data_IF_643574126528
#
_entry.id   IF_643574126528
#
_cell.length_a   1.000
_cell.length_b   1.000
_cell.length_c   1.000
_cell.angle_alpha   90.00
_cell.angle_beta   90.00
_cell.angle_gamma   90.00
#
_symmetry.space_group_name_H-M   'P 1'
#
loop_
_entity.id
_entity.type
_entity.pdbx_description
1 polymer ?
#
# COMPACT_ATOMS: atom_id res chain seq x y z
N UNK A 1 7.57 -22.53 9.84
CA UNK A 1 8.81 -21.25 10.21
C UNK A 1 9.63 -20.70 9.92
N UNK A 2 11.15 -20.53 9.35
CA UNK A 2 12.04 -19.99 8.45
C UNK A 2 11.56 -19.66 7.21
N UNK A 3 10.92 -20.58 6.51
CA UNK A 3 10.54 -20.46 5.02
C UNK A 3 9.56 -18.66 5.06
N UNK A 4 8.31 -19.50 6.07
CA UNK A 4 7.48 -18.23 6.16
C UNK A 4 7.69 -17.02 6.57
N UNK A 5 8.69 -16.64 7.47
CA UNK A 5 9.27 -15.37 7.35
C UNK A 5 10.08 -14.89 6.64
N UNK A 6 10.59 -15.83 5.80
CA UNK A 6 11.18 -15.28 4.55
C UNK A 6 10.17 -14.65 3.83
N UNK A 7 9.68 -15.33 3.20
CA UNK A 7 8.24 -15.03 2.89
C UNK A 7 7.49 -13.90 2.91
N UNK A 8 7.60 -13.57 4.36
CA UNK A 8 6.61 -12.63 4.77
C UNK A 8 7.40 -11.48 4.69
N UNK A 9 9.19 -11.39 4.89
CA UNK A 9 9.98 -10.21 4.78
C UNK A 9 9.78 -9.82 3.38
N UNK A 10 10.06 -10.70 2.36
CA UNK A 10 9.89 -10.50 1.09
C UNK A 10 8.79 -9.58 0.14
N UNK A 11 7.50 -10.17 0.77
CA UNK A 11 6.03 -9.17 0.62
C UNK A 11 6.42 -7.93 1.60
N UNK A 12 6.80 -7.75 2.45
CA UNK A 12 6.92 -6.57 2.76
C UNK A 12 7.73 -5.71 2.16
N UNK A 13 9.23 -6.24 1.50
CA UNK A 13 10.05 -5.38 0.25
C UNK A 13 9.37 -5.02 -0.50
N UNK A 14 8.30 -5.53 -1.40
CA UNK A 14 7.60 -5.61 -2.36
C UNK A 14 6.04 -4.94 -2.02
N UNK A 15 5.70 -4.36 -0.71
CA UNK A 15 5.17 -3.66 -0.50
C UNK A 15 5.69 -2.29 -0.55
N UNK A 16 6.99 -2.24 0.27
CA UNK A 16 7.12 -1.18 0.36
C UNK A 16 8.14 -0.33 -1.06
N UNK A 17 8.46 -1.41 -1.92
CA UNK A 17 8.97 -0.89 -3.28
C UNK A 17 7.77 -0.27 -4.25
N UNK A 18 6.33 -1.11 -3.82
CA UNK A 18 5.24 -0.11 -4.92
C UNK A 18 4.66 0.93 -3.93
N UNK A 19 4.78 1.21 -2.87
CA UNK A 19 3.93 2.66 -1.81
C UNK A 19 5.21 3.89 -1.66
N UNK A 20 6.49 3.31 -1.32
CA UNK A 20 7.55 4.40 -0.86
C UNK A 20 7.77 5.46 -1.46
N UNK A 21 8.43 5.04 -3.61
CA UNK A 21 8.34 5.71 -4.49
C UNK A 21 7.29 7.17 -4.53
N UNK A 22 5.92 6.59 -4.71
CA UNK A 22 4.79 7.11 -4.91
C UNK A 22 4.60 8.05 -4.05
N UNK A 23 4.63 7.48 -2.16
CA UNK A 23 4.72 8.69 -1.03
C UNK A 23 5.19 9.49 -1.32
N UNK A 24 6.81 9.82 -1.50
CA UNK A 24 7.63 10.23 -1.80
C UNK A 24 7.51 11.51 -2.52
N UNK A 25 6.89 11.15 -3.94
CA UNK A 25 6.77 12.06 -5.05
C UNK A 25 5.26 12.80 -4.91
N UNK A 26 4.64 11.98 -3.76
CA UNK A 26 3.28 12.74 -3.70
C UNK A 26 3.34 14.10 -2.66
N UNK A 27 4.26 13.38 -1.24
CA UNK A 27 4.91 14.56 -0.37
C UNK A 27 5.42 15.75 -1.18
N UNK A 28 6.53 15.54 -2.12
CA UNK A 28 7.38 16.10 -2.94
C UNK A 28 6.47 17.13 -3.84
N UNK A 29 5.05 17.14 -4.23
CA UNK A 29 4.05 17.65 -5.03
C UNK A 29 4.88 17.58 -6.60
N UNK A 30 5.43 16.27 -7.01
CA UNK A 30 6.19 16.58 -8.12
C UNK A 30 5.36 16.92 -9.35
N UNK A 31 5.48 17.52 -10.45
CA UNK A 31 4.80 17.88 -11.41
C UNK A 31 4.31 16.87 -12.11
N UNK A 32 4.10 15.87 -12.15
CA UNK A 32 3.87 14.26 -13.10
C UNK A 32 2.48 14.34 -12.10
N UNK A 33 2.81 13.97 -10.38
CA UNK A 33 1.32 14.09 -9.79
C UNK A 33 0.66 15.05 -9.48
N UNK A 34 1.19 16.00 -9.44
CA UNK A 34 0.19 17.42 -9.89
C UNK A 34 -0.64 17.31 -10.95
N UNK A 35 -0.05 17.34 -12.05
CA UNK A 35 -0.96 16.61 -13.59
C UNK A 35 -1.74 15.81 -13.32
N UNK A 36 -1.54 14.46 -12.36
CA UNK A 36 -2.29 13.36 -12.67
C UNK A 36 -3.42 13.93 -11.63
N UNK A 37 -3.05 14.30 -10.47
CA UNK A 37 -3.72 15.02 -9.91
C UNK A 37 -5.10 15.91 -10.35
N UNK A 38 -4.64 16.94 -11.65
CA UNK A 38 -5.29 17.97 -11.76
C UNK A 38 -6.45 16.85 -12.60
N UNK A 39 -5.97 16.37 -13.76
CA UNK A 39 -6.54 15.49 -14.55
C UNK A 39 -7.38 14.38 -14.07
N UNK A 40 -7.33 14.38 -12.63
CA UNK A 40 -8.74 13.36 -11.90
C UNK A 40 -9.51 14.51 -11.25
N UNK A 41 -9.33 16.25 -11.46
CA UNK A 41 -10.28 17.14 -10.57
C UNK A 41 -9.72 17.11 -8.99
N UNK A 42 -8.59 16.39 -8.56
CA UNK A 42 -8.56 16.42 -7.31
C UNK A 42 -7.71 17.91 -6.87
N UNK A 43 -8.26 18.21 -5.53
CA UNK A 43 -7.60 18.93 -4.94
C UNK A 43 -6.11 18.69 -4.42
N UNK A 44 -5.31 19.77 -5.17
CA UNK A 44 -3.55 19.55 -4.78
C UNK A 44 -3.22 19.15 -3.74
N UNK A 45 -3.69 19.61 -2.24
CA UNK A 45 -3.46 19.58 -1.28
C UNK A 45 -3.53 18.31 -0.59
N UNK A 46 -4.40 17.37 -1.46
CA UNK A 46 -5.08 15.75 -0.54
C UNK A 46 -3.37 15.25 -1.50
N UNK A 47 -2.85 15.88 -2.31
CA UNK A 47 -1.00 14.72 -2.50
C UNK A 47 -0.22 14.60 -1.20
N UNK A 48 0.15 15.42 -0.78
CA UNK A 48 1.36 15.32 0.32
C UNK A 48 0.49 14.74 1.93
N UNK A 49 -0.77 14.83 1.53
CA UNK A 49 -1.96 14.23 2.55
C UNK A 49 -1.70 12.81 2.74
N UNK A 50 -1.98 12.15 1.18
CA UNK A 50 -2.39 10.56 0.75
C UNK A 50 -0.53 10.30 0.96
N UNK A 51 0.43 10.83 0.49
CA UNK A 51 1.91 10.99 0.69
C UNK A 51 2.39 10.30 1.91
N UNK A 52 2.19 11.24 3.18
CA UNK A 52 2.48 11.15 4.12
C UNK A 52 1.17 9.87 4.54
N UNK A 53 0.22 9.58 4.73
CA UNK A 53 -0.26 8.58 5.05
C UNK A 53 -0.33 7.06 4.61
N UNK A 54 0.02 6.62 3.47
CA UNK A 54 0.80 5.68 2.76
C UNK A 54 2.07 5.56 3.44
N UNK A 55 3.32 6.64 3.70
CA UNK A 55 4.31 6.03 4.17
C UNK A 55 4.29 5.87 5.95
N UNK A 56 3.41 6.64 6.56
CA UNK A 56 3.03 5.70 7.87
C UNK A 56 2.09 4.24 7.81
N UNK A 57 1.10 3.86 6.86
CA UNK A 57 0.90 3.17 6.44
C UNK A 57 1.79 1.20 6.32
N UNK A 58 2.89 2.31 5.25
CA UNK A 58 4.35 1.39 5.01
C UNK A 58 4.66 0.89 6.64
N UNK A 59 5.47 2.29 7.64
CA UNK A 59 6.17 2.11 8.56
C UNK A 59 5.54 1.47 9.62
N UNK A 60 3.88 1.25 9.19
CA UNK A 60 3.30 0.18 10.41
C UNK A 60 3.35 -1.13 9.96
N UNK A 61 3.17 -1.45 8.90
CA UNK A 61 3.25 -2.72 8.19
C UNK A 61 5.25 -3.93 8.76
N UNK A 62 6.03 -2.53 8.41
CA UNK A 62 7.30 -3.03 9.19
C UNK A 62 7.42 -3.15 10.29
N UNK A 63 6.89 -2.39 11.14
CA UNK A 63 7.15 -2.49 12.87
C UNK A 63 5.95 -3.88 13.29
N UNK A 64 6.46 -4.56 14.25
CA UNK A 64 6.22 -6.17 14.72
C UNK A 64 5.31 -5.73 15.96
N UNK A 65 4.93 -4.76 16.29
CA UNK A 65 4.68 -4.58 17.72
C UNK A 65 2.83 -3.96 17.59
N UNK A 66 2.68 -3.32 16.71
CA UNK A 66 1.29 -2.79 16.85
C UNK A 66 0.18 -3.50 15.73
N UNK A 67 -0.52 -4.45 16.55
CA UNK A 67 -1.63 -5.74 16.43
C UNK A 67 -2.35 -4.93 15.40
N UNK A 68 -3.30 -4.06 16.32
CA UNK A 68 -4.80 -3.44 15.73
C UNK A 68 -4.25 -1.96 14.78
N UNK A 69 -2.85 -1.30 14.82
CA UNK A 69 -2.87 -0.88 13.86
C UNK A 69 -2.14 -0.81 12.46
N UNK A 70 -2.26 -2.11 12.86
CA UNK A 70 -1.55 -3.11 11.07
C UNK A 70 -2.68 -3.44 10.55
N UNK A 71 -3.76 -3.63 11.03
CA UNK A 71 -4.91 -3.61 10.53
C UNK A 71 -5.41 -2.93 9.63
N UNK A 72 -5.46 -1.35 10.71
CA UNK A 72 -5.65 -0.22 9.83
C UNK A 72 -4.75 0.07 8.58
N UNK A 73 -3.38 0.15 8.76
CA UNK A 73 -2.49 0.30 8.19
C UNK A 73 -2.56 -0.96 6.52
N UNK A 74 -3.08 -1.75 6.37
CA UNK A 74 -3.33 -2.68 5.65
C UNK A 74 -4.70 -2.44 4.68
N UNK A 75 -5.49 -1.66 5.64
CA UNK A 75 -7.29 -1.68 5.06
C UNK A 75 -6.45 -0.11 4.75
N UNK A 76 -6.23 1.08 4.71
CA UNK A 76 -5.97 1.49 4.30
C UNK A 76 -4.85 1.76 3.22
N UNK A 77 -3.89 0.94 2.85
CA UNK A 77 -2.80 0.87 1.67
C UNK A 77 -3.96 0.08 0.32
N UNK A 78 -4.89 -0.85 0.95
CA UNK A 78 -5.60 -1.72 -0.03
C UNK A 78 -6.58 -0.77 -0.83
N UNK A 79 -7.68 0.26 0.50
CA UNK A 79 -8.27 1.72 0.03
C UNK A 79 -7.76 2.35 -1.15
N UNK A 80 -6.43 2.65 -0.62
CA UNK A 80 -5.78 3.62 -1.54
C UNK A 80 -5.40 3.13 -2.81
N UNK A 81 -4.75 2.13 -3.23
CA UNK A 81 -4.61 1.53 -4.50
C UNK A 81 -6.34 1.18 -5.33
N UNK A 82 -7.28 0.63 -4.63
CA UNK A 82 -8.42 0.59 -5.12
C UNK A 82 -8.95 1.52 -5.43
N UNK A 83 -8.87 2.61 -4.36
CA UNK A 83 -9.27 4.24 -4.89
C UNK A 83 -8.61 4.36 -6.23
N UNK A 84 -7.60 4.43 -6.18
CA UNK A 84 -6.30 5.14 -7.24
C UNK A 84 -6.97 4.24 -8.63
N UNK A 85 -7.23 3.28 -8.57
CA UNK A 85 -7.63 2.14 -10.04
C UNK A 85 -8.98 2.63 -10.07
N UNK A 86 -9.65 3.38 -9.31
CA UNK A 86 -11.17 3.35 -9.61
C UNK A 86 -11.49 4.74 -10.20
N UNK A 87 -10.46 5.75 -9.73
CA UNK A 87 -10.33 7.15 -9.98
C UNK A 87 -9.87 6.52 -11.60
N UNK A 88 -8.79 6.50 -11.99
CA UNK A 88 -8.35 6.00 -13.09
C UNK A 88 -9.04 5.47 -14.21
N UNK A 89 -10.23 4.56 -13.76
CA UNK A 89 -10.48 3.92 -14.52
C UNK A 89 -11.84 5.15 -14.95
N UNK A 90 -12.16 5.61 -13.77
CA UNK A 90 -13.32 6.63 -14.30
C UNK A 90 -13.31 7.70 -14.79
N UNK A 91 -11.81 8.18 -14.96
CA UNK A 91 -11.30 9.78 -15.42
C UNK A 91 -10.70 9.31 -16.87
N UNK A 92 -9.94 8.14 -17.14
CA UNK A 92 -9.76 7.90 -18.51
C UNK A 92 -10.11 6.94 -19.21
N UNK A 93 -10.31 6.04 -18.26
CA UNK A 93 -11.46 4.83 -18.92
C UNK A 93 -9.94 3.33 -18.88
N UNK A 94 -10.21 2.34 -18.97
CA UNK A 94 -9.25 1.00 -18.79
C UNK A 94 -7.79 1.11 -19.34
N UNK A 95 -6.85 1.10 -18.84
CA UNK A 95 -5.67 1.33 -18.65
C UNK A 95 -4.51 0.05 -18.72
N UNK A 96 -4.03 -1.20 -19.51
CA UNK A 96 -3.44 -1.68 -18.81
C UNK A 96 -2.95 -1.64 -17.75
N UNK A 97 -1.84 -0.71 -17.74
CA UNK A 97 -1.16 -0.09 -16.37
C UNK A 97 -1.18 0.05 -14.84
N UNK A 98 -2.41 0.34 -14.95
CA UNK A 98 -3.89 -0.52 -13.97
C UNK A 98 -3.24 -1.78 -13.50
N UNK A 99 -3.06 -2.69 -13.77
CA UNK A 99 -3.12 -4.21 -13.54
C UNK A 99 -1.39 -4.37 -12.84
N UNK A 100 -1.08 -3.37 -12.59
CA UNK A 100 0.45 -3.46 -12.01
C UNK A 100 -0.46 -2.83 -10.23
N UNK A 101 -0.58 -1.55 -10.54
CA UNK A 101 -1.63 -1.51 -9.21
C UNK A 101 -2.31 -2.58 -9.21
N UNK A 102 -3.18 -3.37 -9.22
CA UNK A 102 -3.83 -4.71 -9.24
C UNK A 102 -2.49 -5.79 -8.37
N UNK A 103 -1.97 -5.82 -9.02
CA UNK A 103 -0.68 -6.90 -8.57
C UNK A 103 -0.52 -6.19 -7.21
N UNK A 104 0.02 -5.24 -6.76
CA UNK A 104 0.56 -4.09 -5.61
C UNK A 104 -0.64 -4.78 -4.67
N UNK A 105 -1.99 -4.63 -5.03
CA UNK A 105 -3.32 -5.08 -4.06
C UNK A 105 -3.62 -6.57 -3.99
N UNK A 106 -2.75 -7.53 -4.21
CA UNK A 106 -2.37 -8.81 -4.45
C UNK A 106 -1.17 -9.03 -3.60
N UNK A 107 -0.24 -7.93 -3.57
CA UNK A 107 0.67 -8.22 -2.72
C UNK A 107 0.50 -7.75 -1.42
N UNK A 108 -0.32 -6.76 -1.17
CA UNK A 108 -1.01 -5.97 0.23
C UNK A 108 -1.45 -7.45 0.74
N UNK A 109 -2.54 -8.16 0.41
CA UNK A 109 -3.50 -9.28 1.09
C UNK A 109 -2.60 -10.53 0.92
N UNK A 110 -1.54 -10.62 0.34
CA UNK A 110 -0.35 -12.05 0.52
C UNK A 110 0.09 -11.56 1.73
N UNK A 111 0.67 -10.33 2.03
CA UNK A 111 1.58 -10.00 2.96
C UNK A 111 0.50 -9.89 4.45
N UNK A 112 -0.35 -9.35 4.15
CA UNK A 112 -1.25 -9.53 5.32
C UNK A 112 -1.91 -10.88 5.58
N UNK A 113 -2.03 -12.15 4.80
CA UNK A 113 -2.24 -13.39 5.11
C UNK A 113 -1.24 -13.85 5.70
N UNK A 114 0.29 -13.86 5.30
CA UNK A 114 1.29 -14.19 5.88
C UNK A 114 1.85 -13.90 7.40
N UNK A 115 0.88 -12.51 7.18
CA UNK A 115 1.16 -11.93 9.17
C UNK A 115 0.22 -12.83 9.94
N UNK A 116 -1.28 -12.80 9.36
CA UNK A 116 -2.17 -13.66 10.11
C UNK A 116 -1.63 -15.06 10.24
N UNK A 117 -1.12 -15.93 9.57
CA UNK A 117 -0.29 -17.02 9.55
C UNK A 117 0.81 -17.25 10.61
N UNK A 118 1.69 -15.99 10.87
CA UNK A 118 2.81 -16.16 12.17
C UNK A 118 2.19 -15.65 12.90
N UNK A 119 0.84 -15.20 13.49
CA UNK A 119 0.45 -14.95 14.56
C UNK A 119 -0.54 -16.36 15.01
N UNK A 120 -1.16 -17.01 14.32
CA UNK A 120 -1.81 -18.14 15.00
C UNK A 120 -0.45 -19.33 14.94
N UNK A 121 0.29 -19.13 14.51
CA UNK A 121 1.61 -20.40 14.49
C UNK A 121 1.98 -20.26 15.95
N UNK A 122 2.35 -18.76 16.06
CA UNK A 122 2.96 -18.07 17.24
C UNK A 122 2.19 -18.48 18.48
N UNK A 123 0.39 -18.56 18.19
CA UNK A 123 -0.26 -18.83 19.62
C UNK A 123 -0.33 -20.15 19.70
N UNK A 124 -0.17 -21.16 18.70
CA UNK A 124 -0.31 -22.56 19.15
C UNK A 124 1.08 -22.94 19.12
N UNK A 125 2.11 -22.47 19.62
CA UNK A 125 3.46 -22.57 20.51
C UNK A 125 3.31 -22.08 21.74
N UNK A 126 2.30 -21.45 22.44
CA UNK A 126 2.55 -20.87 23.67
C UNK A 126 1.12 -21.52 24.28
#
# INVERSE_FOLDING_TARGET
MKKLTTFYWITIGLVLFFFVPGAIMNIMKTPDWVEVFNQLGYPEYLLPFLGVAKLLGCLVVVLPQFRRLKEWAYAGLVIDLVGAIYSAVMAAGFDPGLLLMGVAVGIVFVNYWLWHKRLDLAAAEA
#
